data_IF_762010335769
#
_entry.id   IF_762010335769
#
_cell.length_a   1.000
_cell.length_b   1.000
_cell.length_c   1.000
_cell.angle_alpha   90.00
_cell.angle_beta   90.00
_cell.angle_gamma   90.00
#
_symmetry.space_group_name_H-M   'P 1'
#
loop_
_entity.id
_entity.type
_entity.pdbx_description
1 polymer ?
#
# COMPACT_ATOMS: atom_id res chain seq x y z
N UNK A 1 -3.95 -12.95 22.38
CA UNK A 1 -3.76 -11.86 22.53
C UNK A 1 -4.03 -11.80 20.47
N UNK A 2 -4.40 -9.82 20.36
CA UNK A 2 -5.15 -10.09 19.27
C UNK A 2 -3.88 -10.05 18.50
N UNK A 3 -4.08 -10.65 17.35
CA UNK A 3 -3.07 -10.87 15.77
C UNK A 3 -1.66 -11.66 16.51
N UNK A 4 -2.15 -12.67 17.17
CA UNK A 4 -1.24 -13.60 17.66
C UNK A 4 -0.15 -14.22 16.48
N UNK A 5 -1.05 -14.78 15.80
CA UNK A 5 -0.90 -15.85 14.46
C UNK A 5 -0.21 -14.84 13.76
N UNK A 6 -0.49 -13.44 13.51
CA UNK A 6 -0.21 -12.45 12.15
C UNK A 6 1.50 -12.20 12.58
N UNK A 7 1.16 -12.20 14.10
CA UNK A 7 2.73 -11.95 14.25
C UNK A 7 3.89 -12.45 14.61
N UNK A 8 3.39 -13.51 14.53
CA UNK A 8 4.39 -14.82 14.73
C UNK A 8 4.61 -15.08 13.18
N UNK A 9 3.82 -15.43 12.31
CA UNK A 9 3.92 -15.46 10.79
C UNK A 9 4.92 -14.14 10.16
N UNK A 10 4.72 -12.98 10.53
CA UNK A 10 5.00 -11.64 10.28
C UNK A 10 6.49 -11.80 11.28
N UNK A 11 7.19 -12.33 11.95
CA UNK A 11 8.05 -12.51 12.97
C UNK A 11 8.29 -10.90 13.77
N UNK A 12 7.02 -9.98 14.21
CA UNK A 12 7.07 -9.17 14.31
C UNK A 12 7.15 -9.12 15.92
N UNK A 13 7.48 -7.98 16.76
CA UNK A 13 7.32 -8.18 18.23
C UNK A 13 5.95 -8.03 18.79
N UNK A 14 6.16 -8.03 20.71
CA UNK A 14 4.53 -7.74 21.00
C UNK A 14 4.99 -6.22 21.06
N UNK A 15 3.76 -5.72 20.81
CA UNK A 15 3.25 -4.20 20.69
C UNK A 15 3.66 -3.51 19.19
N UNK A 16 4.53 -4.36 18.45
CA UNK A 16 4.93 -4.19 16.82
C UNK A 16 3.56 -3.63 16.40
N UNK A 17 3.80 -2.10 15.73
CA UNK A 17 1.94 -1.74 14.86
C UNK A 17 1.76 -2.45 13.87
N UNK A 18 0.37 -3.18 13.51
CA UNK A 18 0.30 -3.73 12.65
C UNK A 18 -0.79 -3.08 11.45
N UNK A 19 -0.35 -2.98 10.41
CA UNK A 19 -1.68 -2.24 9.19
C UNK A 19 -2.68 -3.01 8.69
N UNK A 20 -3.61 -2.93 9.09
CA UNK A 20 -4.88 -3.53 8.66
C UNK A 20 -5.59 -2.92 7.51
N UNK A 21 -5.68 -3.18 6.26
CA UNK A 21 -6.33 -2.68 5.24
C UNK A 21 -7.83 -3.72 4.84
N UNK A 22 -8.97 -3.05 5.05
CA UNK A 22 -10.09 -3.25 4.40
C UNK A 22 -10.90 -2.90 3.58
N UNK A 23 -11.04 -3.99 2.24
CA UNK A 23 -11.01 -3.26 0.69
C UNK A 23 -12.09 -4.01 0.70
N UNK A 24 -13.01 -3.44 0.56
CA UNK A 24 -14.50 -3.72 -0.39
C UNK A 24 -14.52 -3.44 -2.05
N UNK A 25 -14.14 -4.15 -3.15
CA UNK A 25 -15.02 -3.51 -3.83
C UNK A 25 -16.22 -4.16 -4.40
N UNK A 26 -17.01 -3.35 -5.04
CA UNK A 26 -18.64 -3.53 -5.37
C UNK A 26 -18.29 -2.51 -6.77
N UNK A 27 -19.88 -3.85 -7.16
CA UNK A 27 -20.25 -3.31 -8.70
C UNK A 27 -20.89 -1.96 -8.89
N UNK A 28 -21.08 -1.67 -9.90
CA UNK A 28 -21.65 -0.38 -10.46
C UNK A 28 -22.70 0.27 -9.74
N UNK A 29 -23.74 -0.91 -8.92
CA UNK A 29 -24.57 -0.85 -8.73
C UNK A 29 -24.77 -0.48 -7.12
N UNK A 30 -23.13 -0.65 -7.05
CA UNK A 30 -22.26 -0.19 -4.68
C UNK A 30 -23.40 -1.73 -4.18
N UNK A 31 -23.42 -2.79 -4.88
CA UNK A 31 -23.09 -4.63 -4.42
C UNK A 31 -21.94 -4.86 -3.99
N UNK A 32 -21.42 -5.70 -3.62
CA UNK A 32 -19.91 -6.01 -2.92
C UNK A 32 -19.94 -7.41 -3.75
N UNK A 33 -18.93 -6.94 -4.53
CA UNK A 33 -18.51 -8.66 -5.41
C UNK A 33 -16.88 -8.88 -4.64
N UNK A 34 -15.69 -8.55 -3.91
CA UNK A 34 -15.48 -8.64 -3.11
C UNK A 34 -15.09 -7.97 -1.54
N UNK A 35 -14.49 -8.89 -0.33
CA UNK A 35 -13.97 -8.41 0.49
C UNK A 35 -12.38 -9.05 0.59
N UNK A 36 -11.79 -7.65 1.23
CA UNK A 36 -10.07 -8.41 1.05
C UNK A 36 -9.91 -8.08 2.59
N UNK A 37 -9.40 -8.42 3.34
CA UNK A 37 -8.17 -8.25 4.30
C UNK A 37 -6.88 -8.20 4.20
N UNK A 38 -6.45 -7.16 4.24
CA UNK A 38 -4.54 -7.36 4.17
C UNK A 38 -4.50 -6.80 5.70
N UNK A 39 -3.08 -7.72 6.19
CA UNK A 39 -2.13 -7.52 7.55
C UNK A 39 -0.93 -7.33 7.01
N UNK A 40 -0.29 -6.55 7.60
CA UNK A 40 1.18 -6.10 7.51
C UNK A 40 2.06 -5.72 8.46
N UNK A 41 3.43 -5.95 8.29
CA UNK A 41 4.17 -4.86 9.24
C UNK A 41 3.85 -3.72 9.17
N UNK A 42 3.13 -2.28 9.93
CA UNK A 42 3.84 -1.07 9.66
C UNK A 42 4.01 -0.50 9.29
N UNK A 43 5.83 -0.63 9.67
CA UNK A 43 6.60 -0.38 10.04
C UNK A 43 7.36 0.07 8.23
N UNK A 44 7.28 -1.00 7.46
CA UNK A 44 7.72 -1.34 6.15
C UNK A 44 6.52 -0.57 5.42
N UNK A 45 5.55 0.20 5.97
CA UNK A 45 4.75 1.19 4.72
C UNK A 45 4.38 2.29 5.31
N UNK A 46 4.33 3.26 4.07
CA UNK A 46 4.16 4.56 4.14
C UNK A 46 2.52 4.40 3.32
N UNK A 47 1.38 5.28 4.05
CA UNK A 47 0.32 5.64 3.94
C UNK A 47 0.19 6.60 3.23
N UNK A 48 -0.16 6.85 1.70
CA UNK A 48 -0.41 7.92 0.88
C UNK A 48 -1.88 7.81 0.61
N UNK A 49 -2.35 8.94 0.96
CA UNK A 49 -3.85 9.49 0.27
C UNK A 49 -3.71 10.53 -0.48
N UNK A 50 -4.39 10.40 -2.16
CA UNK A 50 -4.19 11.36 -3.02
C UNK A 50 -5.94 11.49 -2.66
N UNK A 51 -6.60 12.98 -2.71
CA UNK A 51 -7.65 13.42 -2.74
C UNK A 51 -7.63 13.72 -4.35
N UNK A 52 -8.52 13.33 -4.92
CA UNK A 52 -8.82 14.01 -6.53
C UNK A 52 -9.16 15.47 -6.31
N UNK A 53 -8.25 16.18 -6.26
CA UNK A 53 -8.10 17.12 -7.35
C UNK A 53 -7.14 16.85 -8.52
N UNK A 54 -7.57 16.78 -9.83
CA UNK A 54 -6.66 16.18 -10.40
C UNK A 54 -5.90 17.67 -11.47
N UNK A 55 -4.87 18.12 -10.51
CA UNK A 55 -4.22 19.40 -10.53
C UNK A 55 -2.52 19.12 -10.64
N UNK A 56 -2.50 18.41 -9.36
CA UNK A 56 -0.99 18.13 -9.03
C UNK A 56 -0.85 16.05 -9.13
N UNK A 57 0.15 16.02 -9.89
CA UNK A 57 0.57 14.86 -9.75
C UNK A 57 1.67 15.05 -8.45
N UNK A 58 1.87 14.16 -7.52
CA UNK A 58 3.00 14.12 -6.38
C UNK A 58 4.21 14.27 -6.91
N UNK A 59 5.00 15.11 -6.73
CA UNK A 59 6.28 15.00 -7.34
C UNK A 59 6.96 13.66 -6.88
N UNK A 60 7.55 13.47 -7.94
CA UNK A 60 8.14 12.02 -7.83
C UNK A 60 7.22 10.50 -8.34
N UNK A 61 5.95 10.77 -8.77
CA UNK A 61 5.23 9.68 -9.27
C UNK A 61 5.79 9.44 -11.00
N UNK A 62 6.51 9.47 -11.15
CA UNK A 62 6.64 8.78 -13.05
C UNK A 62 5.26 7.45 -13.47
N UNK A 63 4.33 8.60 -14.12
CA UNK A 63 3.35 7.48 -14.85
C UNK A 63 4.11 7.16 -16.12
N UNK A 64 5.03 7.67 -16.58
CA UNK A 64 6.06 7.20 -17.97
C UNK A 64 7.18 6.06 -17.87
N UNK A 65 6.62 5.22 -16.48
CA UNK A 65 7.81 3.68 -16.79
C UNK A 65 7.54 3.28 -17.84
N UNK A 66 7.53 3.54 -19.46
CA UNK A 66 7.73 2.68 -20.07
C UNK A 66 9.02 2.19 -21.15
N UNK A 67 9.80 2.76 -20.09
CA UNK A 67 11.62 2.65 -20.90
C UNK A 67 12.24 1.69 -19.63
N UNK A 68 12.43 0.32 -20.35
CA UNK A 68 13.41 -0.35 -19.20
C UNK A 68 14.20 0.24 -19.28
N UNK A 69 15.17 0.64 -19.69
CA UNK A 69 16.08 1.30 -19.93
C UNK A 69 16.80 2.51 -18.89
N UNK A 70 15.41 3.24 -18.21
CA UNK A 70 15.94 4.19 -17.12
C UNK A 70 15.85 3.83 -15.64
N UNK A 71 15.72 2.53 -15.67
CA UNK A 71 15.28 1.80 -13.99
C UNK A 71 16.44 1.38 -13.63
N UNK A 72 18.16 1.37 -14.12
CA UNK A 72 18.84 1.23 -14.51
C UNK A 72 20.22 1.59 -13.28
N UNK A 73 19.87 2.94 -13.66
CA UNK A 73 20.87 4.57 -12.91
C UNK A 73 20.14 5.17 -11.63
N UNK A 74 19.22 5.04 -11.29
CA UNK A 74 18.62 4.89 -9.75
C UNK A 74 19.40 4.23 -8.30
N UNK A 75 19.89 4.62 -7.36
CA UNK A 75 19.63 3.69 -6.18
C UNK A 75 18.85 3.15 -6.07
N UNK A 76 18.28 1.86 -5.77
CA UNK A 76 16.98 0.97 -5.17
C UNK A 76 16.91 2.14 -3.78
N UNK A 77 15.74 2.86 -3.94
CA UNK A 77 15.14 3.17 -2.76
C UNK A 77 15.00 2.56 -2.04
N UNK A 78 15.33 2.42 -0.67
CA UNK A 78 15.08 1.69 0.52
C UNK A 78 13.39 1.00 0.33
N UNK A 79 13.34 -0.30 0.66
CA UNK A 79 12.36 -1.07 -0.10
C UNK A 79 11.07 -1.09 1.12
N UNK A 80 10.63 0.40 1.22
CA UNK A 80 9.10 1.00 1.75
C UNK A 80 7.99 1.17 0.53
N UNK A 81 7.18 0.32 1.11
CA UNK A 81 5.94 -0.56 0.37
C UNK A 81 5.30 0.83 0.24
N UNK A 82 5.11 1.34 -0.82
CA UNK A 82 3.66 2.11 -0.80
C UNK A 82 2.40 2.38 -1.06
N UNK A 83 1.65 2.04 -0.37
CA UNK A 83 -0.04 1.92 -0.76
C UNK A 83 -0.35 3.24 -0.97
N UNK A 84 -1.45 3.42 -2.22
CA UNK A 84 -1.90 4.37 -2.79
C UNK A 84 -3.39 3.77 -2.66
N UNK A 85 -3.97 4.74 -1.73
CA UNK A 85 -5.48 4.73 -1.89
C UNK A 85 -6.16 5.83 -2.98
N UNK A 86 -7.00 4.98 -3.86
CA UNK A 86 -7.92 6.13 -4.69
C UNK A 86 -9.28 6.07 -4.61
N UNK A 87 -9.72 7.21 -3.46
CA UNK A 87 -11.32 7.25 -3.31
C UNK A 87 -12.26 7.72 -4.72
#
# INVERSE_FOLDING_TARGET
MPYADERDLMALSVGSPILIIRRILADKDGRPLEMTEIKADAERFETVYARENFTSQPEGFDTDIHNPEQLQDRPDPEPTGRILFLL
#
